data_IF_879096481564
#
_entry.id   IF_879096481564
#
_cell.length_a   1.000
_cell.length_b   1.000
_cell.length_c   1.000
_cell.angle_alpha   90.00
_cell.angle_beta   90.00
_cell.angle_gamma   90.00
#
_symmetry.space_group_name_H-M   'P 1'
#
loop_
_entity.id
_entity.type
_entity.pdbx_description
1 polymer ?
#
# COMPACT_ATOMS: atom_id res chain seq x y z
N UNK A 1 -6.40 31.46 21.11
CA UNK A 1 -7.09 32.00 21.81
C UNK A 1 -8.01 32.54 21.37
N UNK A 2 -9.37 31.68 20.28
CA UNK A 2 -10.22 32.22 19.80
C UNK A 2 -11.77 33.19 20.24
N UNK A 3 -11.87 34.61 20.23
CA UNK A 3 -12.79 35.31 20.66
C UNK A 3 -13.86 35.14 19.60
N UNK A 4 -14.81 34.77 20.27
CA UNK A 4 -16.40 34.84 19.47
C UNK A 4 -17.31 35.50 20.75
N UNK A 5 -17.71 36.98 21.13
CA UNK A 5 -18.28 37.91 21.95
C UNK A 5 -18.73 36.98 22.77
N UNK A 6 -18.25 37.94 23.72
CA UNK A 6 -18.71 38.74 24.97
C UNK A 6 -19.10 37.60 26.38
N UNK A 7 -19.04 36.16 26.13
CA UNK A 7 -19.25 35.05 27.66
C UNK A 7 -18.07 34.60 27.22
N UNK A 8 -17.30 34.08 28.27
CA UNK A 8 -16.24 33.47 28.51
C UNK A 8 -16.72 31.78 28.12
N UNK A 9 -16.12 31.36 27.24
CA UNK A 9 -16.44 30.08 26.26
C UNK A 9 -16.66 28.80 27.69
N UNK A 10 -17.30 28.21 27.89
CA UNK A 10 -17.13 27.15 28.56
C UNK A 10 -16.08 26.56 28.71
N UNK A 11 -15.27 25.95 29.70
CA UNK A 11 -14.18 25.24 28.87
C UNK A 11 -14.12 23.51 28.89
N UNK A 12 -13.67 23.45 27.93
CA UNK A 12 -13.97 21.70 27.05
C UNK A 12 -15.34 22.07 26.71
N UNK A 13 -15.80 22.83 25.11
CA UNK A 13 -17.14 22.99 24.76
C UNK A 13 -17.69 21.80 24.22
N UNK A 14 -16.90 20.68 23.63
CA UNK A 14 -17.05 19.63 22.75
C UNK A 14 -17.40 19.06 23.62
N UNK A 15 -16.20 18.48 24.56
CA UNK A 15 -16.79 17.45 25.82
C UNK A 15 -18.19 17.52 26.29
N UNK A 16 -17.94 18.84 27.06
CA UNK A 16 -19.94 19.11 27.56
C UNK A 16 -20.88 19.14 27.03
N UNK A 17 -20.70 19.24 25.38
CA UNK A 17 -22.03 19.07 24.74
C UNK A 17 -21.97 17.41 24.74
N UNK A 18 -21.19 17.04 23.98
CA UNK A 18 -21.15 15.28 23.99
C UNK A 18 -21.72 14.74 25.17
N UNK A 19 -21.29 15.18 26.37
CA UNK A 19 -21.52 14.20 28.02
C UNK A 19 -22.90 14.82 28.06
N UNK A 20 -23.69 15.86 27.79
CA UNK A 20 -25.01 16.13 27.66
C UNK A 20 -25.42 15.72 26.92
N UNK A 21 -25.37 15.44 25.80
CA UNK A 21 -26.35 14.18 24.87
C UNK A 21 -26.35 12.68 25.22
N UNK A 22 -25.07 12.32 25.74
CA UNK A 22 -24.82 10.70 26.36
C UNK A 22 -25.56 10.73 27.41
N UNK A 23 -25.76 12.32 28.32
CA UNK A 23 -25.64 11.87 29.83
C UNK A 23 -26.70 12.44 30.78
N UNK A 24 -27.24 13.81 29.94
CA UNK A 24 -27.93 14.41 30.25
C UNK A 24 -27.28 15.23 31.17
N UNK A 25 -25.74 15.05 31.74
CA UNK A 25 -24.96 15.78 32.73
C UNK A 25 -23.81 16.50 31.62
N UNK A 26 -23.33 17.69 31.49
CA UNK A 26 -22.13 18.22 31.11
C UNK A 26 -21.16 18.25 31.46
N UNK A 27 -21.01 17.15 33.10
CA UNK A 27 -19.78 16.84 33.17
C UNK A 27 -19.54 15.43 33.54
N UNK A 28 -18.38 15.00 33.31
CA UNK A 28 -18.34 13.71 33.50
C UNK A 28 -17.80 13.23 35.10
N UNK A 29 -18.49 12.12 35.54
CA UNK A 29 -18.45 11.15 36.46
C UNK A 29 -17.90 10.22 36.32
N UNK A 30 -17.76 8.96 37.12
CA UNK A 30 -17.37 8.00 37.18
C UNK A 30 -18.83 7.17 36.43
N UNK A 31 -19.83 7.18 36.76
CA UNK A 31 -20.83 6.35 35.97
C UNK A 31 -21.00 6.87 34.30
N UNK A 32 -20.88 8.24 33.81
CA UNK A 32 -20.69 8.70 32.45
C UNK A 32 -19.79 8.10 32.26
N UNK A 33 -19.02 8.30 32.51
CA UNK A 33 -17.19 7.26 31.84
C UNK A 33 -17.50 6.37 31.51
N UNK A 34 -18.66 5.34 32.27
CA UNK A 34 -18.57 3.64 32.08
C UNK A 34 -19.47 3.73 30.88
N UNK A 35 -20.35 4.88 30.95
CA UNK A 35 -21.26 4.84 29.27
C UNK A 35 -20.75 5.31 28.11
N UNK A 36 -19.50 5.82 28.35
CA UNK A 36 -18.87 6.35 26.79
C UNK A 36 -18.35 4.81 25.89
N UNK A 37 -18.89 5.12 24.71
CA UNK A 37 -18.40 3.78 23.85
C UNK A 37 -16.72 3.80 23.39
N UNK A 38 -16.37 2.58 23.65
CA UNK A 38 -14.84 2.04 24.03
C UNK A 38 -14.20 2.57 25.06
N UNK A 39 -15.09 3.04 25.88
CA UNK A 39 -13.94 3.98 27.25
C UNK A 39 -14.04 2.51 28.47
N UNK A 40 -13.22 2.09 28.66
CA UNK A 40 -12.57 1.00 29.48
C UNK A 40 -12.26 1.75 30.76
N UNK A 41 -13.75 2.26 31.59
CA UNK A 41 -13.18 3.02 32.42
C UNK A 41 -13.15 2.16 33.79
N UNK A 42 -12.34 2.30 34.77
CA UNK A 42 -11.84 1.67 35.97
C UNK A 42 -11.91 2.62 36.61
N UNK A 43 -12.72 2.60 38.13
CA UNK A 43 -12.38 3.76 38.94
C UNK A 43 -11.86 3.48 40.14
N UNK A 44 -10.82 2.07 39.95
CA UNK A 44 -9.91 1.78 40.69
C UNK A 44 -8.61 2.18 40.26
N UNK A 45 -8.17 2.65 38.89
CA UNK A 45 -7.23 2.65 37.99
C UNK A 45 -6.49 4.02 38.49
N UNK A 46 -5.42 4.13 39.02
CA UNK A 46 -4.55 5.43 39.57
C UNK A 46 -4.34 6.37 38.45
N UNK A 47 -4.18 5.72 37.26
CA UNK A 47 -3.17 6.07 36.23
C UNK A 47 -3.90 7.41 35.26
N UNK A 48 -5.40 7.87 35.34
CA UNK A 48 -5.90 8.31 34.62
C UNK A 48 -7.21 8.80 35.33
N UNK A 49 -7.60 10.41 34.98
CA UNK A 49 -8.13 11.25 35.59
C UNK A 49 -9.32 11.51 35.28
N UNK A 50 -10.58 11.90 35.29
CA UNK A 50 -11.99 11.56 34.64
C UNK A 50 -11.48 13.29 34.44
N UNK A 51 -10.76 14.29 34.45
CA UNK A 51 -10.54 15.61 33.88
C UNK A 51 -9.54 15.39 32.73
N UNK A 52 -8.60 14.37 32.83
CA UNK A 52 -7.65 13.90 31.89
C UNK A 52 -8.72 13.78 30.68
N UNK A 53 -9.63 12.26 30.76
CA UNK A 53 -10.83 11.93 29.98
C UNK A 53 -11.47 13.30 29.31
N UNK A 54 -11.83 13.73 30.45
CA UNK A 54 -12.86 15.13 29.23
C UNK A 54 -12.02 15.90 28.64
N UNK A 55 -10.57 16.45 28.87
CA UNK A 55 -9.42 17.22 27.98
C UNK A 55 -9.54 16.24 26.58
N UNK A 56 -9.14 14.90 26.75
CA UNK A 56 -9.23 14.25 25.54
C UNK A 56 -10.14 14.54 24.64
N UNK A 57 -11.64 13.68 25.36
CA UNK A 57 -12.18 13.98 24.71
C UNK A 57 -12.88 15.29 23.88
N UNK A 58 -12.39 16.02 24.65
CA UNK A 58 -12.54 17.65 23.82
C UNK A 58 -11.86 17.56 22.77
N UNK A 59 -10.34 17.51 22.49
CA UNK A 59 -10.06 17.56 21.52
C UNK A 59 -9.73 16.53 20.45
N UNK A 60 -10.15 14.89 20.69
CA UNK A 60 -11.05 14.48 19.80
C UNK A 60 -12.25 14.65 19.29
N UNK A 61 -12.83 15.25 19.44
CA UNK A 61 -14.34 15.61 19.06
C UNK A 61 -13.57 17.31 18.26
N UNK A 62 -12.95 17.65 18.63
CA UNK A 62 -12.84 19.25 18.11
C UNK A 62 -11.65 19.02 16.86
N UNK A 63 -11.72 17.58 16.95
CA UNK A 63 -10.72 17.28 15.60
C UNK A 63 -11.08 16.07 14.73
N UNK A 64 -12.46 16.39 15.12
CA UNK A 64 -13.72 15.17 14.25
C UNK A 64 -13.12 13.83 14.45
N UNK A 65 -12.58 13.37 15.73
CA UNK A 65 -11.89 11.81 15.78
C UNK A 65 -10.38 11.37 15.22
N UNK A 66 -9.88 12.72 14.28
CA UNK A 66 -8.09 12.98 13.54
C UNK A 66 -7.50 12.18 14.64
N UNK A 67 -7.52 13.03 15.95
CA UNK A 67 -6.22 13.18 16.77
C UNK A 67 -7.29 12.20 18.05
N UNK A 68 -6.47 11.13 18.75
CA UNK A 68 -7.46 10.40 19.57
C UNK A 68 -5.91 10.69 20.50
N UNK A 69 -5.62 11.82 21.56
CA UNK A 69 -4.77 11.80 22.69
C UNK A 69 -5.38 10.76 23.87
N UNK A 70 -4.21 10.05 24.76
CA UNK A 70 -4.28 9.36 25.64
C UNK A 70 -5.07 10.28 27.11
N UNK A 71 -5.76 10.06 28.09
CA UNK A 71 -5.93 8.44 27.82
C UNK A 71 -7.11 7.59 26.89
N UNK A 72 -7.52 8.15 26.07
CA UNK A 72 -8.27 7.69 24.90
C UNK A 72 -8.21 6.30 24.55
N UNK A 73 -8.21 5.21 24.29
CA UNK A 73 -7.61 4.49 23.52
C UNK A 73 -8.50 4.45 21.67
N UNK A 74 -7.97 3.88 21.09
CA UNK A 74 -8.68 3.80 19.45
C UNK A 74 -9.75 3.14 19.65
N UNK A 75 -10.26 2.14 20.45
CA UNK A 75 -11.40 1.84 21.02
C UNK A 75 -12.70 2.91 21.02
N UNK A 76 -12.15 3.93 21.98
CA UNK A 76 -12.99 4.89 21.64
C UNK A 76 -12.97 5.95 20.36
N UNK A 77 -11.74 5.78 19.46
CA UNK A 77 -12.05 6.67 18.32
C UNK A 77 -12.60 6.14 17.35
N UNK A 78 -12.97 4.63 17.31
CA UNK A 78 -13.10 3.73 16.46
C UNK A 78 -15.19 3.90 16.17
N UNK A 79 -15.54 3.78 17.84
CA UNK A 79 -16.60 3.89 18.56
C UNK A 79 -17.66 5.01 17.94
N UNK A 80 -17.12 6.12 18.43
CA UNK A 80 -17.41 7.43 18.33
C UNK A 80 -17.06 7.97 16.50
N UNK A 81 -16.13 7.54 15.90
CA UNK A 81 -15.74 8.22 14.95
C UNK A 81 -15.03 7.02 13.65
N UNK A 82 -16.20 6.13 13.37
CA UNK A 82 -15.82 5.16 12.88
C UNK A 82 -15.60 5.18 11.32
N UNK A 83 -16.04 6.24 10.09
CA UNK A 83 -15.31 7.12 9.23
C UNK A 83 -13.65 7.22 9.11
N UNK A 84 -13.39 7.67 10.55
CA UNK A 84 -11.59 7.84 10.35
C UNK A 84 -10.83 6.66 10.07
N UNK A 85 -11.82 5.63 10.72
CA UNK A 85 -11.06 3.97 11.09
C UNK A 85 -11.16 3.64 9.05
N UNK A 86 -12.08 3.58 9.04
CA UNK A 86 -12.56 3.20 7.50
C UNK A 86 -11.67 3.64 6.18
N UNK A 87 -11.49 5.16 6.57
CA UNK A 87 -10.94 6.22 5.45
C UNK A 87 -9.31 5.86 5.85
N UNK A 88 -8.80 5.22 6.84
CA UNK A 88 -6.78 5.00 7.15
C UNK A 88 -7.07 3.83 6.80
N UNK A 89 -7.82 2.74 6.73
CA UNK A 89 -7.41 1.48 6.15
C UNK A 89 -7.97 1.59 4.94
N UNK A 90 -8.35 2.32 4.07
CA UNK A 90 -8.89 2.43 2.88
C UNK A 90 -7.63 3.24 2.18
N UNK A 91 -6.93 4.17 2.76
CA UNK A 91 -5.76 4.81 1.75
C UNK A 91 -5.00 3.52 2.40
N UNK A 92 -4.72 3.00 3.28
CA UNK A 92 -3.67 1.66 3.57
C UNK A 92 -4.01 0.86 2.61
N UNK A 93 -4.82 0.05 2.70
CA UNK A 93 -5.29 -0.89 1.33
C UNK A 93 -4.86 -0.24 0.11
N UNK A 94 -5.65 0.55 -0.37
CA UNK A 94 -5.13 1.56 -1.63
C UNK A 94 -4.05 1.56 -1.77
N UNK A 95 -2.60 2.35 -1.12
CA UNK A 95 -1.34 1.99 -1.05
C UNK A 95 -0.97 0.83 -1.29
N UNK A 96 -0.98 -0.03 -0.65
CA UNK A 96 -0.60 -1.56 -0.91
C UNK A 96 -0.91 -2.21 -2.15
N UNK A 97 -1.80 -2.12 -2.87
CA UNK A 97 -2.91 -2.15 -3.86
C UNK A 97 -2.09 -1.56 -5.37
N UNK A 98 -1.48 -0.42 -4.63
CA UNK A 98 -0.73 0.39 -6.13
C UNK A 98 0.93 -0.01 -5.93
N UNK A 99 1.11 -0.09 -4.69
CA UNK A 99 2.71 -0.70 -4.56
C UNK A 99 2.61 -1.95 -5.44
N UNK A 100 1.87 -3.28 -5.03
CA UNK A 100 1.64 -4.10 -5.72
C UNK A 100 1.46 -4.10 -6.88
N UNK A 101 0.82 -3.62 -8.06
CA UNK A 101 0.37 -3.03 -8.89
C UNK A 101 1.73 -2.47 -9.76
N UNK A 102 2.52 -1.62 -9.01
CA UNK A 102 3.60 -1.16 -9.68
C UNK A 102 4.84 -1.73 -9.64
N UNK A 103 5.19 -3.12 -8.60
CA UNK A 103 5.63 -4.49 -8.89
C UNK A 103 4.76 -4.87 -9.76
N UNK A 104 4.59 -5.94 -10.20
CA UNK A 104 3.92 -6.65 -10.87
C UNK A 104 4.30 -6.11 -12.20
N UNK A 105 3.44 -4.61 -12.70
CA UNK A 105 4.24 -3.99 -13.75
C UNK A 105 5.36 -4.15 -14.20
N UNK A 106 6.25 -3.93 -13.43
CA UNK A 106 8.00 -4.07 -13.43
C UNK A 106 8.93 -4.89 -13.54
N UNK A 107 8.02 -5.99 -12.71
CA UNK A 107 8.45 -7.96 -13.56
C UNK A 107 7.94 -8.21 -14.94
N UNK A 108 6.66 -7.95 -15.40
CA UNK A 108 6.08 -7.96 -16.79
C UNK A 108 6.85 -7.04 -17.65
N UNK A 109 7.17 -6.19 -17.22
CA UNK A 109 7.91 -5.58 -18.57
C UNK A 109 9.59 -5.69 -18.78
N UNK A 110 10.30 -6.94 -17.74
CA UNK A 110 11.54 -7.02 -17.35
C UNK A 110 11.05 -8.20 -18.25
N UNK A 111 10.18 -9.49 -18.12
CA UNK A 111 10.24 -10.29 -18.79
C UNK A 111 9.95 -10.17 -20.13
N UNK A 112 9.42 -9.37 -20.61
CA UNK A 112 8.51 -8.76 -22.21
C UNK A 112 10.00 -8.39 -22.80
N UNK A 113 10.77 -7.57 -22.02
CA UNK A 113 12.11 -6.73 -22.25
C UNK A 113 13.09 -8.29 -22.70
N UNK A 114 13.28 -8.98 -21.50
CA UNK A 114 13.96 -10.04 -21.76
C UNK A 114 13.39 -11.14 -23.10
N UNK A 115 12.46 -11.35 -23.47
CA UNK A 115 12.06 -11.91 -24.38
C UNK A 115 12.56 -11.37 -25.23
N UNK A 116 12.20 -10.09 -25.69
CA UNK A 116 12.56 -9.14 -27.09
C UNK A 116 13.84 -9.36 -27.37
N UNK A 117 14.57 -9.49 -26.47
CA UNK A 117 16.25 -9.13 -26.33
C UNK A 117 16.64 -10.47 -26.84
N UNK A 118 16.09 -11.56 -26.61
CA UNK A 118 16.05 -13.17 -26.63
C UNK A 118 16.03 -13.39 -27.93
N UNK A 119 14.86 -12.59 -28.76
CA UNK A 119 14.13 -13.09 -29.69
C UNK A 119 15.66 -12.08 -30.59
N UNK A 120 15.94 -10.74 -30.82
CA UNK A 120 16.37 -10.13 -31.36
C UNK A 120 17.76 -10.27 -31.73
N UNK A 121 18.41 -11.26 -30.35
CA UNK A 121 19.92 -11.95 -30.50
C UNK A 121 19.51 -13.02 -31.39
N UNK A 122 18.60 -13.76 -31.26
CA UNK A 122 18.40 -15.20 -32.09
C UNK A 122 18.17 -14.77 -33.96
N UNK A 123 17.17 -13.29 -33.97
CA UNK A 123 17.68 -12.63 -35.07
C UNK A 123 18.94 -12.22 -35.72
N UNK A 124 19.35 -11.86 -35.10
CA UNK A 124 20.68 -11.45 -35.60
C UNK A 124 21.16 -12.14 -35.93
N UNK A 125 21.64 -13.83 -35.41
CA UNK A 125 22.08 -15.52 -35.62
C UNK A 125 21.97 -15.80 -36.35
N UNK A 126 20.24 -15.75 -36.96
CA UNK A 126 19.49 -16.44 -38.33
C UNK A 126 20.08 -15.30 -39.33
N UNK A 127 20.41 -14.04 -38.83
CA UNK A 127 20.74 -12.79 -40.44
C UNK A 127 22.15 -12.84 -40.43
N UNK A 128 22.90 -13.62 -39.37
CA UNK A 128 24.26 -13.87 -39.94
C UNK A 128 24.24 -14.90 -40.76
N UNK A 129 24.00 -16.18 -40.34
CA UNK A 129 23.49 -17.21 -41.05
C UNK A 129 23.56 -17.61 -42.63
N UNK A 130 22.47 -16.21 -43.15
CA UNK A 130 22.55 -16.08 -44.35
C UNK A 130 23.55 -15.87 -45.02
N UNK A 131 24.56 -14.93 -44.61
CA UNK A 131 26.33 -14.58 -44.88
C UNK A 131 27.10 -16.08 -45.10
N UNK A 132 26.52 -17.07 -44.28
CA UNK A 132 27.76 -18.58 -44.08
C UNK A 132 27.79 -18.99 -45.09
N UNK A 133 29.06 -19.62 -45.24
CA UNK A 133 29.37 -20.70 -46.55
C UNK A 133 29.40 -22.05 -45.58
N UNK A 134 29.34 -22.82 -46.56
CA UNK A 134 29.27 -24.91 -45.99
C UNK A 134 30.76 -24.73 -45.08
N UNK A 135 31.91 -24.00 -45.46
CA UNK A 135 33.00 -24.17 -44.76
C UNK A 135 33.21 -22.82 -43.45
N UNK A 136 32.37 -22.15 -43.37
CA UNK A 136 32.44 -21.16 -42.30
C UNK A 136 31.18 -21.64 -41.31
N UNK A 137 30.08 -22.56 -41.64
CA UNK A 137 28.63 -22.92 -40.85
C UNK A 137 29.40 -23.32 -39.49
N UNK A 138 30.13 -23.74 -39.41
CA UNK A 138 30.48 -24.60 -37.68
C UNK A 138 31.31 -23.42 -36.93
N UNK A 139 31.90 -22.39 -37.64
CA UNK A 139 32.42 -21.06 -37.22
C UNK A 139 31.47 -20.44 -36.56
N UNK A 140 30.51 -20.30 -37.46
CA UNK A 140 28.92 -19.24 -36.85
C UNK A 140 28.40 -20.27 -35.54
N UNK A 141 28.00 -22.37 -35.74
CA UNK A 141 27.11 -22.75 -34.80
C UNK A 141 28.15 -22.74 -33.68
N UNK A 142 29.64 -22.67 -33.67
CA UNK A 142 30.23 -22.83 -32.35
C UNK A 142 30.26 -21.30 -31.53
N UNK A 143 30.02 -20.18 -32.29
CA UNK A 143 29.68 -18.42 -31.66
C UNK A 143 28.33 -18.98 -30.95
N UNK A 144 27.41 -19.53 -31.75
CA UNK A 144 26.28 -19.24 -30.95
C UNK A 144 25.73 -20.67 -29.81
N UNK A 145 26.55 -21.47 -30.33
CA UNK A 145 26.35 -22.34 -29.27
C UNK A 145 25.93 -22.51 -27.84
N UNK A 146 26.47 -21.26 -27.36
CA UNK A 146 26.74 -20.91 -25.86
C UNK A 146 25.66 -19.86 -25.50
N UNK A 147 25.12 -19.37 -26.87
CA UNK A 147 23.74 -18.68 -26.21
C UNK A 147 22.51 -19.14 -26.71
N UNK A 148 22.27 -20.31 -27.33
CA UNK A 148 21.32 -21.03 -27.70
C UNK A 148 21.01 -22.85 -27.43
N UNK A 149 20.00 -22.92 -27.64
CA UNK A 149 20.06 -24.85 -27.69
C UNK A 149 20.22 -25.46 -29.24
N UNK A 150 20.67 -26.23 -29.18
CA UNK A 150 21.01 -26.90 -30.77
C UNK A 150 19.20 -26.95 -31.44
N UNK A 151 18.20 -26.49 -30.88
CA UNK A 151 16.89 -26.87 -31.08
C UNK A 151 16.47 -25.28 -31.73
N UNK A 152 16.66 -24.31 -30.84
CA UNK A 152 16.48 -23.10 -31.23
C UNK A 152 16.78 -22.43 -32.88
N UNK A 153 18.61 -22.87 -33.27
CA UNK A 153 19.25 -22.78 -34.29
C UNK A 153 18.76 -23.60 -35.18
N UNK A 154 18.30 -24.97 -35.00
CA UNK A 154 18.39 -25.91 -35.92
C UNK A 154 16.98 -25.37 -37.24
N UNK A 155 16.05 -24.90 -37.02
CA UNK A 155 15.33 -24.42 -37.81
C UNK A 155 15.53 -23.56 -38.89
N UNK A 156 16.06 -22.49 -38.66
CA UNK A 156 17.23 -21.86 -39.55
C UNK A 156 18.85 -22.56 -40.13
N UNK A 157 18.99 -23.42 -39.67
CA UNK A 157 19.96 -24.15 -39.92
C UNK A 157 19.80 -24.66 -41.31
N UNK A 158 18.22 -25.45 -41.33
CA UNK A 158 17.79 -26.67 -41.96
C UNK A 158 17.45 -25.55 -43.49
N UNK A 159 16.58 -24.60 -42.94
CA UNK A 159 16.35 -23.96 -44.54
C UNK A 159 17.83 -22.94 -44.88
N UNK A 160 18.91 -22.67 -44.29
CA UNK A 160 19.83 -22.26 -44.94
C UNK A 160 20.73 -23.44 -45.73
N UNK A 161 20.65 -24.51 -45.03
CA UNK A 161 20.95 -26.41 -45.90
C UNK A 161 20.63 -26.14 -47.28
N UNK A 162 18.97 -26.00 -47.71
CA UNK A 162 18.51 -26.29 -48.59
C UNK A 162 19.23 -25.53 -50.04
N UNK A 163 20.05 -24.27 -49.55
CA UNK A 163 20.20 -23.39 -50.64
C UNK A 163 21.41 -24.26 -51.04
N UNK A 164 22.01 -25.00 -50.58
CA UNK A 164 22.92 -25.80 -51.02
C UNK A 164 22.79 -27.10 -51.44
N UNK A 165 22.75 -27.40 -53.04
CA UNK A 165 21.88 -29.02 -53.40
C UNK A 165 23.49 -29.94 -53.26
N UNK A 166 24.65 -29.19 -52.90
CA UNK A 166 25.71 -30.16 -53.04
C UNK A 166 26.50 -30.46 -51.22
N UNK A 167 25.92 -30.30 -50.45
CA UNK A 167 26.35 -30.62 -49.29
C UNK A 167 25.61 -31.86 -48.61
#
# INVERSE_FOLDING_TARGET
>A
MSRRRGARLPALPHARTFLRVLSGSSRINTTVAQRIPGLNWEPKNRLTSLKQVEEALDRLISSHGEYCPLPLSVDVQAELFPEVIHARTDRRMQREKIAFNRKMRREEKALEHAWLLRQNLLGQAMTELNFQSPETVNAWYTRWADEFDARELAQGFWQWRTRFTSL
#
